data_IF_516729952303
#
_entry.id   IF_516729952303
#
_cell.length_a   1.000
_cell.length_b   1.000
_cell.length_c   1.000
_cell.angle_alpha   90.00
_cell.angle_beta   90.00
_cell.angle_gamma   90.00
#
_symmetry.space_group_name_H-M   'P 1'
#
loop_
_entity.id
_entity.type
_entity.pdbx_description
1 polymer ?
#
# COMPACT_ATOMS: atom_id res chain seq x y z
N UNK A 1 23.06 17.62 5.19
CA UNK A 1 22.70 17.54 3.64
C UNK A 1 22.21 15.83 3.56
N UNK A 2 21.18 15.50 3.75
CA UNK A 2 20.84 14.64 3.54
C UNK A 2 21.37 13.68 2.66
N UNK A 3 21.95 12.30 2.47
CA UNK A 3 22.43 11.39 1.21
C UNK A 3 21.42 11.14 0.21
N UNK A 4 21.81 11.21 -1.15
CA UNK A 4 20.94 10.41 -2.25
C UNK A 4 20.58 9.11 -1.97
N UNK A 5 19.17 8.82 -2.03
CA UNK A 5 18.49 7.64 -2.36
C UNK A 5 19.15 7.12 -3.82
N UNK A 6 19.90 5.95 -4.12
CA UNK A 6 19.89 5.29 -4.99
C UNK A 6 18.45 3.97 -5.31
N UNK A 7 17.96 4.34 -6.38
CA UNK A 7 17.08 3.25 -6.94
C UNK A 7 17.33 2.71 -8.27
N UNK A 8 17.48 1.11 -7.49
CA UNK A 8 17.42 -0.31 -8.67
C UNK A 8 16.36 -0.47 -9.35
N UNK A 9 16.50 -0.68 -10.54
CA UNK A 9 15.19 -0.91 -11.39
C UNK A 9 15.77 -2.72 -11.25
N UNK A 10 14.40 -3.37 -11.12
CA UNK A 10 14.32 -4.50 -10.89
C UNK A 10 14.50 -5.80 -11.91
N UNK A 11 14.37 -5.22 -13.28
CA UNK A 11 14.41 -5.81 -14.62
C UNK A 11 15.96 -5.81 -15.25
N UNK A 12 16.88 -4.59 -14.87
CA UNK A 12 18.01 -4.54 -15.46
C UNK A 12 19.21 -4.71 -14.14
N UNK A 13 19.02 -4.81 -12.86
CA UNK A 13 19.60 -4.41 -12.08
C UNK A 13 20.74 -3.09 -11.72
N UNK A 14 20.37 -2.23 -12.77
CA UNK A 14 20.93 -0.57 -12.74
C UNK A 14 20.27 0.08 -11.53
N UNK A 15 21.20 0.48 -11.40
CA UNK A 15 20.85 2.29 -10.18
C UNK A 15 20.72 3.42 -11.67
N UNK A 16 19.31 3.30 -12.09
CA UNK A 16 18.94 4.23 -13.41
C UNK A 16 18.37 5.79 -12.65
N UNK A 17 17.59 5.66 -11.30
CA UNK A 17 17.27 7.01 -11.12
C UNK A 17 17.81 6.84 -9.10
N UNK A 18 18.25 8.17 -8.88
CA UNK A 18 18.69 8.66 -7.70
C UNK A 18 17.49 10.07 -7.57
N UNK A 19 17.39 10.32 -5.88
CA UNK A 19 16.53 11.15 -5.52
C UNK A 19 17.25 12.24 -4.09
N UNK A 20 17.21 13.03 -3.60
CA UNK A 20 17.78 13.20 -2.29
C UNK A 20 16.60 13.66 -1.76
N UNK A 21 16.25 13.44 -0.64
CA UNK A 21 15.24 12.82 0.57
C UNK A 21 15.10 14.15 1.13
N UNK A 22 14.12 15.15 1.47
CA UNK A 22 14.20 16.38 2.21
C UNK A 22 14.74 16.04 3.80
N UNK A 23 15.54 16.85 4.18
CA UNK A 23 16.35 16.93 5.74
C UNK A 23 15.16 16.83 6.61
N UNK A 24 15.25 16.74 8.04
CA UNK A 24 14.58 17.22 8.90
C UNK A 24 13.88 18.04 9.21
N UNK A 25 14.82 19.38 8.46
CA UNK A 25 14.19 20.97 8.89
C UNK A 25 12.69 21.10 7.66
N UNK A 26 13.36 20.30 6.24
CA UNK A 26 12.03 20.26 5.44
C UNK A 26 11.31 19.40 5.62
N UNK A 27 11.29 18.67 5.94
CA UNK A 27 10.59 17.32 6.80
C UNK A 27 9.41 18.21 7.41
N UNK A 28 9.72 18.73 8.58
CA UNK A 28 9.20 19.50 9.73
C UNK A 28 8.18 20.54 8.98
N UNK A 29 9.05 21.47 7.99
CA UNK A 29 8.17 22.88 7.53
C UNK A 29 6.98 21.94 6.97
N UNK A 30 7.33 20.90 5.98
CA UNK A 30 5.86 20.32 5.18
C UNK A 30 5.01 20.14 5.86
N UNK A 31 5.30 18.90 7.05
CA UNK A 31 4.37 18.68 8.22
C UNK A 31 3.37 20.21 8.88
N UNK A 32 4.31 21.27 8.87
CA UNK A 32 3.58 22.09 9.50
C UNK A 32 2.57 22.88 8.27
N UNK A 33 3.15 23.17 7.17
CA UNK A 33 2.32 23.63 5.90
C UNK A 33 0.74 22.59 6.01
N UNK A 34 1.04 21.24 5.85
CA UNK A 34 -0.13 20.54 5.52
C UNK A 34 -1.03 20.87 7.01
N UNK A 35 -0.64 20.76 8.08
CA UNK A 35 -1.20 20.93 9.79
C UNK A 35 -1.85 22.21 9.50
N UNK A 36 -1.08 23.57 8.25
CA UNK A 36 -1.53 24.28 8.74
C UNK A 36 -2.97 24.73 7.81
N UNK A 37 -3.23 23.83 6.52
CA UNK A 37 -4.06 24.26 5.44
C UNK A 37 -5.34 22.97 5.92
N UNK A 38 -5.10 22.10 6.95
CA UNK A 38 -6.07 21.29 7.27
C UNK A 38 -7.27 21.70 7.87
N UNK A 39 -8.05 22.70 8.40
CA UNK A 39 -8.71 23.47 8.80
C UNK A 39 -9.86 24.02 7.70
N UNK A 40 -9.03 24.71 6.95
CA UNK A 40 -10.21 24.87 5.29
C UNK A 40 -10.23 23.32 4.86
N UNK A 41 -9.91 22.12 4.47
CA UNK A 41 -9.77 20.99 4.49
C UNK A 41 -10.89 20.61 4.83
N UNK A 42 -11.17 20.64 6.50
CA UNK A 42 -12.31 20.16 7.14
C UNK A 42 -13.75 20.84 6.99
N UNK A 43 -13.26 22.30 7.10
CA UNK A 43 -14.52 22.94 6.64
C UNK A 43 -14.94 22.63 5.45
N UNK A 44 -14.53 22.27 4.47
CA UNK A 44 -15.33 21.95 3.12
C UNK A 44 -16.70 20.71 2.93
N UNK A 45 -16.87 20.05 4.24
CA UNK A 45 -17.39 19.08 4.42
C UNK A 45 -17.10 17.89 3.78
N UNK A 46 -17.92 16.66 4.40
CA UNK A 46 -17.42 15.48 3.49
C UNK A 46 -17.92 15.20 2.12
N UNK A 47 -18.93 16.14 1.73
CA UNK A 47 -18.97 16.02 0.22
C UNK A 47 -18.06 16.94 -0.71
N UNK A 48 -18.17 18.42 0.10
CA UNK A 48 -16.81 18.79 -0.89
C UNK A 48 -15.44 18.27 -0.79
N UNK A 49 -14.76 17.63 0.11
CA UNK A 49 -13.40 17.00 0.24
C UNK A 49 -13.49 15.95 -0.98
N UNK A 50 -15.20 14.70 -0.83
CA UNK A 50 -15.12 14.22 -1.63
C UNK A 50 -15.22 14.17 -3.25
N UNK A 51 -15.64 15.58 -3.56
CA UNK A 51 -15.89 16.11 -4.43
C UNK A 51 -14.24 16.68 -5.46
N UNK A 52 -13.39 17.16 -4.71
CA UNK A 52 -12.17 17.51 -4.72
C UNK A 52 -11.40 15.86 -5.36
N UNK A 53 -11.88 14.80 -4.06
CA UNK A 53 -10.50 13.40 -4.42
C UNK A 53 -11.08 12.90 -5.56
N UNK A 54 -12.73 13.01 -6.01
CA UNK A 54 -13.11 12.13 -7.80
C UNK A 54 -12.51 13.30 -8.82
N UNK A 55 -12.31 14.09 -8.30
CA UNK A 55 -11.93 15.05 -9.94
C UNK A 55 -10.82 14.70 -9.93
N UNK A 56 -9.79 14.45 -9.41
CA UNK A 56 -8.39 14.05 -8.83
C UNK A 56 -8.28 12.79 -9.10
N UNK A 57 -9.07 11.93 -8.95
CA UNK A 57 -8.97 10.44 -8.83
C UNK A 57 -9.14 10.12 -10.68
N UNK A 58 -10.24 10.93 -11.37
CA UNK A 58 -10.60 10.51 -12.57
C UNK A 58 -9.39 10.82 -13.63
N UNK A 59 -9.05 12.20 -13.43
CA UNK A 59 -8.12 12.92 -14.18
C UNK A 59 -6.51 12.24 -14.27
N UNK A 60 -6.07 11.34 -13.15
CA UNK A 60 -5.35 10.12 -13.52
C UNK A 60 -5.38 8.91 -14.02
N UNK A 61 -6.98 8.91 -14.44
CA UNK A 61 -7.54 8.15 -15.49
C UNK A 61 -7.09 8.40 -16.85
N UNK A 62 -7.49 9.64 -17.17
CA UNK A 62 -7.42 10.54 -18.22
C UNK A 62 -5.67 10.69 -19.10
N UNK A 63 -5.26 10.61 -18.15
CA UNK A 63 -3.53 10.67 -18.86
C UNK A 63 -2.83 9.49 -17.77
N UNK A 64 -2.68 8.85 -18.00
CA UNK A 64 -2.16 6.94 -17.30
C UNK A 64 -0.55 6.95 -16.96
N UNK A 65 -0.16 7.26 -18.54
CA UNK A 65 0.93 6.79 -19.01
C UNK A 65 2.23 7.20 -18.07
N UNK A 66 2.40 8.61 -17.76
CA UNK A 66 3.59 8.99 -17.08
C UNK A 66 3.66 8.10 -15.18
N UNK A 67 2.28 7.98 -15.06
CA UNK A 67 2.42 6.58 -13.63
C UNK A 67 2.55 5.86 -13.85
N UNK A 68 1.76 5.03 -14.38
CA UNK A 68 2.15 3.78 -15.32
C UNK A 68 3.68 3.47 -15.35
N UNK A 69 4.13 4.49 -16.31
CA UNK A 69 5.77 4.08 -16.67
C UNK A 69 6.40 3.90 -15.18
N UNK A 70 6.39 5.31 -14.72
CA UNK A 70 7.02 4.94 -13.00
C UNK A 70 6.85 3.65 -12.21
N UNK A 71 5.56 3.45 -11.93
CA UNK A 71 5.31 2.19 -11.28
C UNK A 71 5.96 1.26 -11.87
N UNK A 72 5.59 1.08 -13.56
CA UNK A 72 6.49 -0.40 -13.94
C UNK A 72 7.97 -0.41 -14.06
N UNK A 73 8.95 0.73 -13.89
CA UNK A 73 10.24 1.02 -13.76
C UNK A 73 10.36 0.70 -12.57
N UNK A 74 9.77 1.23 -11.35
CA UNK A 74 10.27 0.98 -10.09
C UNK A 74 9.90 -0.73 -9.64
N UNK A 75 9.11 -1.11 -10.35
CA UNK A 75 8.20 -2.70 -9.89
C UNK A 75 8.57 -3.70 -10.69
N UNK A 76 8.65 -3.33 -12.23
CA UNK A 76 9.19 -4.42 -13.59
C UNK A 76 7.87 -5.28 -13.30
N UNK A 77 6.65 -4.41 -13.45
CA UNK A 77 5.18 -5.03 -13.61
C UNK A 77 4.16 -4.53 -13.98
N UNK A 78 3.93 -3.97 -15.38
CA UNK A 78 3.30 -3.58 -16.32
C UNK A 78 1.31 -3.41 -15.99
N UNK A 79 1.22 -4.94 -15.89
CA UNK A 79 -0.47 -5.06 -15.60
C UNK A 79 -0.69 -5.17 -14.34
N UNK A 80 -0.02 -4.67 -13.34
CA UNK A 80 -0.11 -4.65 -11.42
C UNK A 80 0.03 -3.10 -11.66
N UNK A 81 0.99 -2.53 -12.01
CA UNK A 81 0.96 -1.17 -12.30
C UNK A 81 -0.84 -0.17 -12.65
N UNK A 82 -0.44 -1.40 -13.86
CA UNK A 82 -2.07 -0.17 -14.32
C UNK A 82 -2.96 -0.59 -13.50
N UNK A 83 -3.08 -1.68 -12.90
CA UNK A 83 -4.46 -2.23 -11.79
C UNK A 83 -4.51 -1.46 -11.19
N UNK A 84 -3.39 -1.03 -10.14
CA UNK A 84 -3.68 -0.16 -9.04
C UNK A 84 -3.98 0.91 -9.52
N UNK A 85 -3.37 2.05 -10.68
CA UNK A 85 -3.77 2.98 -10.84
C UNK A 85 -5.44 2.83 -11.31
N UNK A 86 -5.95 1.97 -12.31
CA UNK A 86 -7.56 1.94 -12.71
C UNK A 86 -8.14 1.81 -11.16
N UNK A 87 -7.90 1.11 -10.03
CA UNK A 87 -8.70 1.10 -9.07
C UNK A 87 -9.05 1.94 -7.81
N UNK A 88 -8.04 3.23 -8.25
CA UNK A 88 -8.13 4.17 -7.51
C UNK A 88 -9.47 5.06 -7.56
N UNK A 89 -10.15 5.29 -8.27
CA UNK A 89 -11.16 6.41 -8.64
C UNK A 89 -12.53 4.92 -7.89
N UNK A 90 -12.47 3.88 -8.20
CA UNK A 90 -13.40 3.09 -7.33
C UNK A 90 -13.43 2.71 -5.96
N UNK A 91 -11.96 3.06 -5.46
CA UNK A 91 -11.60 3.10 -3.75
C UNK A 91 -11.73 4.13 -3.36
N UNK A 92 -11.54 5.31 -4.45
CA UNK A 92 -12.28 6.46 -3.76
C UNK A 92 -13.46 7.29 -3.66
N UNK A 93 -14.39 6.27 -4.70
CA UNK A 93 -16.09 6.19 -4.79
C UNK A 93 -16.80 5.57 -3.83
N UNK A 94 -15.65 4.09 -3.46
CA UNK A 94 -16.65 3.39 -2.50
C UNK A 94 -16.71 4.64 -1.10
N UNK A 95 -15.12 4.90 -0.64
CA UNK A 95 -15.09 5.59 0.47
C UNK A 95 -16.13 6.86 0.90
N UNK A 96 -16.05 7.82 0.05
CA UNK A 96 -16.90 8.75 -0.91
C UNK A 96 -18.21 8.11 -0.80
N UNK A 97 -19.25 7.56 -0.65
CA UNK A 97 -20.28 6.68 -0.39
C UNK A 97 -20.26 6.38 0.72
N UNK A 98 -19.12 6.03 1.58
CA UNK A 98 -19.97 5.73 2.86
C UNK A 98 -19.54 6.32 4.18
N UNK A 99 -18.77 7.43 3.59
CA UNK A 99 -18.10 8.46 4.57
C UNK A 99 -19.44 9.47 5.16
N UNK A 100 -20.28 9.65 4.07
CA UNK A 100 -21.19 10.73 5.00
C UNK A 100 -22.26 9.55 6.08
N UNK A 101 -21.89 8.42 6.05
CA UNK A 101 -22.85 7.82 7.25
C UNK A 101 -21.70 7.76 7.99
N UNK A 102 -20.84 7.07 8.10
CA UNK A 102 -19.38 6.65 8.89
C UNK A 102 -19.69 8.00 9.95
N UNK A 103 -18.91 9.23 9.45
CA UNK A 103 -18.62 10.38 9.97
C UNK A 103 -20.58 11.03 10.41
N UNK A 104 -21.65 10.67 10.20
CA UNK A 104 -22.80 10.87 11.27
C UNK A 104 -22.92 10.04 12.04
N UNK A 105 -22.00 9.63 13.46
CA UNK A 105 -22.35 9.20 14.51
C UNK A 105 -22.47 9.73 15.77
N UNK A 106 -22.21 11.00 15.34
CA UNK A 106 -23.02 11.71 16.90
C UNK A 106 -23.90 11.26 17.67
N UNK A 107 -23.74 10.83 18.84
CA UNK A 107 -25.25 10.17 19.31
C UNK A 107 -25.64 11.85 20.49
N UNK A 108 -26.70 12.16 20.70
CA UNK A 108 -26.83 12.82 21.62
C UNK A 108 -27.55 12.75 23.13
N UNK A 109 -27.09 12.76 24.45
CA UNK A 109 -27.56 11.83 25.32
C UNK A 109 -27.53 12.96 26.66
N UNK A 110 -28.62 12.74 27.40
CA UNK A 110 -28.74 13.22 28.82
C UNK A 110 -27.90 12.63 29.57
N UNK A 111 -26.71 13.36 30.23
CA UNK A 111 -25.92 12.99 31.74
C UNK A 111 -26.78 13.04 32.97
N UNK A 112 -25.81 12.31 33.88
CA UNK A 112 -26.76 12.02 34.87
C UNK A 112 -26.38 12.71 35.70
N UNK A 113 -25.76 14.03 35.64
CA UNK A 113 -26.06 15.20 36.83
C UNK A 113 -27.56 16.33 35.60
N UNK A 114 -28.62 16.71 36.38
CA UNK A 114 -29.43 17.19 35.78
C UNK A 114 -28.88 18.85 34.85
N UNK A 115 -29.75 18.72 34.16
CA UNK A 115 -29.76 19.74 33.14
C UNK A 115 -27.88 20.03 32.33
N UNK A 116 -27.06 18.53 32.13
CA UNK A 116 -26.20 18.69 30.88
C UNK A 116 -26.32 17.98 30.05
N UNK A 117 -26.50 18.31 28.56
CA UNK A 117 -26.22 17.48 27.79
C UNK A 117 -25.15 17.04 27.24
N UNK A 118 -24.89 15.71 26.83
CA UNK A 118 -23.94 14.87 26.46
C UNK A 118 -23.81 14.74 24.39
N UNK A 119 -22.75 15.31 23.66
CA UNK A 119 -23.12 15.02 22.29
C UNK A 119 -21.66 14.76 22.07
N UNK A 120 -21.57 13.68 21.10
CA UNK A 120 -20.37 12.60 20.42
C UNK A 120 -20.19 13.10 19.26
N UNK A 121 -18.55 13.40 18.94
CA UNK A 121 -18.09 14.10 18.07
C UNK A 121 -17.16 13.54 17.08
N UNK A 122 -16.99 13.03 15.76
CA UNK A 122 -15.61 12.34 15.06
C UNK A 122 -14.87 13.65 15.34
N UNK A 123 -13.66 13.61 15.54
CA UNK A 123 -12.61 14.83 15.15
C UNK A 123 -11.37 13.91 14.41
N UNK A 124 -11.38 14.22 13.52
CA UNK A 124 -10.19 13.90 12.40
C UNK A 124 -8.84 14.24 13.07
N UNK A 125 -7.81 13.32 12.99
CA UNK A 125 -6.04 13.72 13.13
C UNK A 125 -5.71 14.80 12.12
N UNK A 126 -4.93 16.08 12.96
CA UNK A 126 -4.72 16.97 11.95
C UNK A 126 -3.92 16.49 10.87
N UNK A 127 -2.54 15.74 11.14
CA UNK A 127 -1.82 15.07 9.78
C UNK A 127 -1.55 13.33 10.26
N UNK A 128 -1.74 13.00 9.14
CA UNK A 128 -1.77 11.30 9.19
C UNK A 128 -0.46 11.08 8.44
N UNK A 129 0.41 10.41 9.05
CA UNK A 129 1.60 9.71 8.23
C UNK A 129 1.37 8.36 8.07
N UNK A 130 1.57 8.77 6.06
CA UNK A 130 1.59 6.94 5.92
C UNK A 130 3.05 6.77 5.69
N UNK A 131 3.42 5.54 6.03
CA UNK A 131 4.85 5.01 5.47
C UNK A 131 4.42 3.28 4.65
N UNK A 132 4.30 3.27 3.68
CA UNK A 132 3.78 2.42 2.59
C UNK A 132 5.20 1.50 2.03
N UNK A 133 4.51 0.61 1.76
CA UNK A 133 5.77 -0.41 0.97
C UNK A 133 5.92 -0.78 -0.29
N UNK A 134 7.20 -1.51 -0.91
CA UNK A 134 6.82 -1.23 -2.11
C UNK A 134 6.22 -2.01 -3.30
N UNK A 135 5.65 -3.18 -2.70
CA UNK A 135 4.92 -4.21 -3.95
C UNK A 135 4.06 -3.87 -4.25
N UNK A 136 3.11 -3.09 -3.72
CA UNK A 136 2.12 -2.27 -4.54
C UNK A 136 2.10 -0.71 -4.08
N UNK A 137 2.73 0.00 -4.60
CA UNK A 137 3.28 1.06 -3.87
C UNK A 137 2.20 2.56 -4.33
N UNK A 138 1.40 2.42 -5.29
CA UNK A 138 0.66 3.39 -5.47
C UNK A 138 -0.51 2.90 -4.36
N UNK A 139 -0.93 1.37 -4.33
CA UNK A 139 -2.27 0.93 -3.72
C UNK A 139 -2.46 1.11 -2.47
N UNK A 140 -1.14 0.38 -2.08
CA UNK A 140 -0.99 0.66 -0.41
C UNK A 140 -0.71 2.13 0.34
N UNK A 141 -0.08 2.82 -0.63
CA UNK A 141 -0.25 4.52 -0.20
C UNK A 141 -1.52 5.15 -0.04
N UNK A 142 -2.28 4.61 -1.16
CA UNK A 142 -3.50 5.32 -0.87
C UNK A 142 -4.68 4.37 -0.28
N UNK A 143 -4.98 3.21 -0.08
CA UNK A 143 -6.10 2.81 0.40
C UNK A 143 -5.45 3.12 2.08
N UNK A 144 -4.55 4.10 2.50
CA UNK A 144 -4.77 4.95 3.78
C UNK A 144 -5.02 6.31 3.34
N UNK A 145 -4.41 6.70 2.43
CA UNK A 145 -4.27 8.52 1.98
C UNK A 145 -6.24 8.85 1.72
N UNK A 146 -6.05 7.93 1.30
CA UNK A 146 -8.10 8.06 1.17
C UNK A 146 -8.71 8.22 1.79
N UNK A 147 -9.34 7.33 2.62
CA UNK A 147 -9.92 7.45 3.48
C UNK A 147 -9.22 8.50 4.78
N UNK A 148 -8.22 8.46 5.20
CA UNK A 148 -8.03 10.13 5.89
C UNK A 148 -8.23 11.13 4.96
N UNK A 149 -7.64 11.55 3.91
CA UNK A 149 -8.64 13.25 3.00
C UNK A 149 -9.90 12.43 3.24
N UNK A 150 -10.58 11.98 3.16
CA UNK A 150 -12.34 11.61 3.15
C UNK A 150 -12.51 12.04 4.53
N UNK A 151 -12.04 12.08 5.70
CA UNK A 151 -12.34 11.79 7.03
C UNK A 151 -11.84 13.58 7.48
N UNK A 152 -11.20 14.12 6.50
CA UNK A 152 -10.89 15.35 6.65
C UNK A 152 -9.16 15.67 7.60
N UNK A 153 -8.67 14.73 7.49
CA UNK A 153 -7.22 15.05 7.69
C UNK A 153 -6.09 15.63 6.69
N UNK A 154 -5.19 15.89 7.12
CA UNK A 154 -4.39 16.48 5.89
C UNK A 154 -3.23 15.08 6.11
N UNK A 155 -2.52 14.75 5.35
CA UNK A 155 -1.59 13.49 4.70
C UNK A 155 -0.07 13.45 4.19
N UNK A 156 0.70 13.29 4.38
CA UNK A 156 2.14 12.91 4.45
C UNK A 156 2.41 11.38 4.22
N UNK A 157 2.47 10.88 3.16
CA UNK A 157 3.27 9.91 2.55
C UNK A 157 4.77 9.55 2.39
N UNK A 158 5.08 8.64 2.69
CA UNK A 158 6.43 7.94 2.72
C UNK A 158 6.39 6.98 1.77
N UNK A 159 6.65 6.35 0.92
CA UNK A 159 6.36 5.55 0.25
C UNK A 159 8.09 4.09 0.60
N UNK A 160 8.35 3.35 0.23
CA UNK A 160 9.57 2.57 -0.05
C UNK A 160 10.31 3.07 -0.73
N UNK A 161 11.68 3.58 -0.47
CA UNK A 161 12.96 3.74 -0.87
C UNK A 161 13.24 2.93 -2.22
N UNK A 162 12.35 2.03 -2.44
CA UNK A 162 13.20 1.09 -3.36
C UNK A 162 11.98 1.26 -4.50
N UNK A 163 10.65 2.10 -4.16
CA UNK A 163 10.00 2.74 -5.75
C UNK A 163 9.61 4.13 -5.43
N UNK A 164 10.46 5.06 -5.94
CA UNK A 164 10.77 6.63 -5.47
C UNK A 164 10.08 7.03 -7.19
N UNK A 165 10.39 6.36 -8.43
CA UNK A 165 9.85 7.18 -9.20
C UNK A 165 8.38 7.91 -9.64
N UNK A 166 7.66 6.64 -8.94
CA UNK A 166 5.67 7.37 -9.82
C UNK A 166 5.54 8.65 -8.31
N UNK A 167 6.52 9.41 -7.42
CA UNK A 167 6.27 10.19 -6.59
C UNK A 167 6.62 11.75 -7.32
N UNK A 168 6.89 11.66 -8.36
CA UNK A 168 6.86 13.29 -9.31
C UNK A 168 5.50 13.13 -9.81
N UNK A 169 5.60 12.15 -11.17
CA UNK A 169 3.76 12.18 -11.76
C UNK A 169 2.48 11.95 -10.49
N UNK A 170 3.11 11.49 -9.73
CA UNK A 170 1.76 11.59 -8.40
C UNK A 170 1.51 12.95 -8.17
N UNK A 171 2.78 13.32 -7.61
CA UNK A 171 2.77 15.45 -7.32
C UNK A 171 2.16 16.01 -8.37
N UNK A 172 2.89 15.52 -9.57
CA UNK A 172 2.61 16.53 -10.91
C UNK A 172 1.09 16.61 -10.66
N UNK A 173 -0.05 15.30 -10.52
CA UNK A 173 -1.21 15.27 -10.51
C UNK A 173 -2.15 15.98 -9.54
N UNK A 174 -1.63 16.02 -8.29
CA UNK A 174 -2.06 16.52 -7.32
C UNK A 174 -1.74 18.12 -7.19
N UNK A 175 -1.03 18.67 -7.91
CA UNK A 175 -0.11 20.20 -8.14
C UNK A 175 -1.56 20.59 -8.89
N UNK A 176 -2.07 19.63 -9.54
CA UNK A 176 -3.33 20.51 -10.80
C UNK A 176 -4.75 20.65 -9.78
N UNK A 177 -4.55 20.70 -8.16
CA UNK A 177 -5.75 20.46 -7.56
C UNK A 177 -5.62 21.01 -6.26
N UNK A 178 -5.25 22.68 -6.35
CA UNK A 178 -4.84 23.28 -5.37
C UNK A 178 -5.26 22.94 -4.02
N UNK A 179 -6.34 22.58 -4.03
CA UNK A 179 -7.36 22.24 -2.49
C UNK A 179 -6.91 21.20 -2.13
N UNK A 180 -5.85 19.86 -3.12
CA UNK A 180 -5.96 18.54 -2.40
C UNK A 180 -4.10 18.94 -2.18
N UNK A 181 -3.49 19.58 -2.91
CA UNK A 181 -2.37 19.65 -2.91
C UNK A 181 -1.83 20.60 -1.34
N UNK A 182 -2.89 21.30 -0.67
CA UNK A 182 -2.98 22.17 0.43
C UNK A 182 -2.21 21.09 1.74
N UNK A 183 -3.15 20.16 1.29
CA UNK A 183 -3.23 19.18 2.30
C UNK A 183 -2.97 17.62 2.00
N UNK A 184 -2.22 17.21 1.08
CA UNK A 184 -1.75 16.36 0.40
C UNK A 184 -0.23 16.04 -0.25
N UNK A 185 0.45 15.75 0.39
CA UNK A 185 1.88 15.40 -0.31
C UNK A 185 2.55 14.05 0.26
N UNK A 186 3.17 13.40 -0.96
CA UNK A 186 4.57 12.90 -1.21
C UNK A 186 5.49 12.98 -0.72
N UNK A 187 6.41 12.25 -0.04
CA UNK A 187 7.66 12.92 0.26
C UNK A 187 8.96 11.21 -0.17
N UNK A 188 9.60 11.69 -0.87
CA UNK A 188 11.03 10.28 -1.01
C UNK A 188 11.39 10.64 0.84
N UNK A 189 11.63 9.20 0.74
CA UNK A 189 12.92 8.96 1.57
C UNK A 189 12.67 6.98 2.34
N UNK A 190 13.91 6.93 3.08
CA UNK A 190 14.16 6.05 3.81
C UNK A 190 13.61 5.65 4.95
N UNK A 191 14.33 4.56 5.77
CA UNK A 191 13.98 4.27 7.48
C UNK A 191 14.22 5.64 8.43
N UNK A 192 15.39 6.16 7.89
CA UNK A 192 15.73 7.39 9.39
C UNK A 192 14.65 8.62 8.36
N UNK A 193 13.88 8.82 6.89
CA UNK A 193 12.59 9.43 6.98
C UNK A 193 11.70 9.33 7.43
N UNK A 194 11.41 7.92 7.56
CA UNK A 194 10.18 7.49 7.85
C UNK A 194 9.98 7.68 9.37
N UNK A 195 11.17 7.29 10.38
CA UNK A 195 11.54 7.64 11.72
C UNK A 195 11.14 9.24 12.17
N UNK A 196 11.95 10.32 11.44
CA UNK A 196 11.25 11.55 11.20
C UNK A 196 9.96 12.12 11.06
N UNK A 197 9.41 11.19 10.00
CA UNK A 197 7.88 11.58 9.81
C UNK A 197 7.13 11.18 10.93
N UNK A 198 7.06 9.83 11.61
CA UNK A 198 6.86 9.37 12.70
C UNK A 198 6.78 10.64 13.85
N UNK A 199 7.83 11.52 13.98
CA UNK A 199 8.39 13.09 15.14
C UNK A 199 7.26 14.56 14.55
N UNK A 200 6.56 14.03 13.36
CA UNK A 200 5.76 15.34 13.23
C UNK A 200 3.77 15.40 12.92
N UNK A 201 4.19 13.88 13.24
CA UNK A 201 2.37 13.79 13.00
C UNK A 201 1.35 12.90 13.84
N UNK A 202 0.07 13.21 13.48
CA UNK A 202 -1.02 12.73 14.70
C UNK A 202 -1.32 11.64 14.84
N UNK A 203 -0.81 10.78 13.73
CA UNK A 203 -1.42 9.26 13.59
C UNK A 203 -0.52 8.26 12.59
N UNK A 204 0.08 7.22 12.56
CA UNK A 204 0.80 6.62 11.63
C UNK A 204 0.01 5.26 11.29
N UNK A 205 -0.18 5.10 9.42
CA UNK A 205 -0.84 3.89 9.28
C UNK A 205 0.39 3.83 8.39
N UNK A 206 1.51 2.37 8.84
CA UNK A 206 2.63 1.56 8.52
C UNK A 206 1.99 0.38 7.68
N UNK A 207 2.13 -0.18 6.54
CA UNK A 207 2.65 -1.29 5.29
C UNK A 207 3.59 -1.89 5.80
N UNK A 208 3.93 -3.20 6.12
CA UNK A 208 5.60 -3.55 6.01
C UNK A 208 5.90 -4.63 6.84
N UNK A 209 7.32 -4.75 7.51
CA UNK A 209 7.57 -6.09 7.55
C UNK A 209 7.38 -6.15 9.40
N UNK A 210 7.11 -7.61 9.88
CA UNK A 210 6.99 -7.63 11.28
C UNK A 210 7.79 -6.92 12.21
N UNK A 211 9.11 -7.26 12.15
CA UNK A 211 10.67 -6.55 12.57
C UNK A 211 10.04 -4.70 12.15
N UNK A 212 10.26 -4.33 10.95
CA UNK A 212 9.99 -2.46 11.02
C UNK A 212 8.71 -2.31 11.67
N UNK A 213 7.33 -2.82 12.23
CA UNK A 213 6.37 -2.10 12.61
C UNK A 213 6.42 -2.49 14.03
N UNK A 214 6.82 -3.32 14.61
CA UNK A 214 7.74 -3.17 15.88
C UNK A 214 8.21 -1.81 16.08
N UNK A 215 9.17 -1.59 15.46
CA UNK A 215 9.87 -0.52 15.32
C UNK A 215 8.87 1.07 15.46
N UNK A 216 8.44 1.25 14.83
CA UNK A 216 7.25 1.73 14.20
C UNK A 216 6.41 2.04 15.67
N UNK A 217 5.91 1.06 16.10
CA UNK A 217 4.94 1.23 16.94
C UNK A 217 5.52 1.76 18.33
N UNK A 218 6.70 1.33 18.59
CA UNK A 218 7.57 1.97 19.63
C UNK A 218 8.02 3.34 19.45
N UNK A 219 8.25 3.58 18.20
CA UNK A 219 8.47 5.38 17.84
C UNK A 219 6.78 5.79 18.39
N UNK A 220 5.71 5.23 17.73
CA UNK A 220 4.25 6.16 18.22
C UNK A 220 3.93 6.09 19.40
N UNK A 221 4.50 4.70 20.72
CA UNK A 221 3.94 5.08 21.87
C UNK A 221 4.34 5.82 22.30
N UNK A 222 6.10 6.41 21.99
CA UNK A 222 6.90 7.29 22.56
C UNK A 222 6.46 8.94 22.28
N UNK A 223 5.60 8.90 21.56
CA UNK A 223 4.68 10.26 21.45
C UNK A 223 3.27 10.04 21.94
N UNK A 224 2.79 9.41 21.98
CA UNK A 224 1.71 8.81 22.37
C UNK A 224 0.28 9.37 21.05
N UNK A 225 0.99 8.28 19.88
CA UNK A 225 -0.02 8.60 18.93
C UNK A 225 -0.52 7.43 18.82
N UNK A 226 -1.93 6.77 18.11
CA UNK A 226 -1.83 5.89 17.50
C UNK A 226 -0.74 5.30 16.40
N UNK A 227 -0.76 3.95 16.16
CA UNK A 227 -0.24 3.34 14.49
C UNK A 227 -1.63 2.37 14.15
N UNK A 228 -1.42 2.17 12.93
CA UNK A 228 -2.01 1.32 12.48
C UNK A 228 -1.43 0.07 11.76
N UNK A 229 -1.17 -0.74 12.05
CA UNK A 229 0.19 -2.10 11.24
C UNK A 229 -0.89 -2.81 10.58
N UNK A 230 -0.28 -2.88 9.35
CA UNK A 230 -0.36 -4.22 8.49
C UNK A 230 0.79 -4.50 8.08
N UNK A 231 1.18 -5.90 8.21
CA UNK A 231 2.34 -6.69 8.20
C UNK A 231 2.22 -8.02 7.81
N UNK A 232 3.08 -8.55 7.51
CA UNK A 232 3.16 -9.70 6.72
C UNK A 232 2.53 -10.77 7.72
N UNK A 233 2.08 -11.86 6.23
CA UNK A 233 1.05 -12.80 6.83
C UNK A 233 1.92 -14.38 6.54
N UNK A 234 1.56 -15.68 6.73
CA UNK A 234 1.34 -16.64 6.42
C UNK A 234 0.13 -17.55 5.92
N UNK A 235 -0.44 -17.09 4.93
CA UNK A 235 -1.91 -17.24 4.92
C UNK A 235 -2.04 -18.54 4.30
N UNK A 236 -2.74 -18.73 5.05
CA UNK A 236 -3.78 -20.48 4.72
C UNK A 236 -4.53 -20.54 3.53
N UNK A 237 -4.48 -21.61 2.91
CA UNK A 237 -5.75 -21.99 2.21
C UNK A 237 -6.06 -23.74 2.16
N UNK A 238 -7.32 -23.64 2.56
CA UNK A 238 -8.07 -24.62 3.06
C UNK A 238 -9.09 -25.24 1.70
N UNK A 239 -8.78 -26.36 1.02
CA UNK A 239 -9.58 -26.91 -0.10
C UNK A 239 -10.01 -27.64 0.66
N UNK A 240 -11.54 -27.44 0.07
CA UNK A 240 -13.11 -28.21 1.11
C UNK A 240 -12.81 -29.53 0.08
N UNK A 241 -13.73 -30.73 0.27
CA UNK A 241 -13.76 -32.14 -0.61
C UNK A 241 -14.82 -31.85 -1.52
N UNK A 242 -15.86 -30.57 -1.46
CA UNK A 242 -17.00 -30.09 -2.83
C UNK A 242 -16.36 -29.14 -3.33
N UNK A 243 -15.04 -29.00 -3.22
CA UNK A 243 -14.32 -28.00 -4.16
C UNK A 243 -14.28 -28.18 -5.48
N UNK A 244 -14.29 -27.63 -6.61
CA UNK A 244 -13.70 -28.11 -7.58
C UNK A 244 -12.21 -28.22 -8.02
N UNK A 245 -11.69 -29.28 -8.12
CA UNK A 245 -9.81 -28.85 -8.16
C UNK A 245 -9.34 -28.41 -9.09
N UNK A 246 -9.65 -28.32 -10.42
CA UNK A 246 -9.06 -27.33 -11.42
C UNK A 246 -9.25 -25.57 -11.01
N UNK A 247 -10.37 -25.54 -10.34
CA UNK A 247 -10.92 -24.44 -9.99
C UNK A 247 -10.01 -23.64 -8.64
N UNK A 248 -9.83 -24.63 -7.94
CA UNK A 248 -9.11 -24.49 -6.84
C UNK A 248 -7.58 -24.28 -6.93
N UNK A 249 -7.03 -25.40 -7.85
CA UNK A 249 -5.49 -24.96 -8.56
C UNK A 249 -5.58 -23.76 -8.84
N UNK A 250 -6.47 -23.07 -9.72
CA UNK A 250 -6.33 -21.89 -10.91
C UNK A 250 -6.55 -20.83 -9.35
N UNK A 251 -7.34 -20.91 -8.33
CA UNK A 251 -7.50 -19.70 -7.51
C UNK A 251 -6.27 -19.74 -6.46
N UNK A 252 -5.68 -20.89 -6.02
CA UNK A 252 -4.63 -21.19 -5.65
C UNK A 252 -3.21 -20.40 -6.00
N UNK A 253 -2.94 -21.10 -7.29
CA UNK A 253 -1.77 -20.81 -8.37
C UNK A 253 -1.91 -18.74 -8.30
N UNK A 254 -2.59 -19.03 -8.51
CA UNK A 254 -3.03 -17.03 -9.25
C UNK A 254 -2.66 -16.18 -7.89
N UNK A 255 -3.56 -16.70 -6.54
CA UNK A 255 -3.17 -15.89 -5.43
C UNK A 255 -1.73 -16.45 -4.37
N UNK A 256 -0.77 -17.40 -5.02
CA UNK A 256 0.46 -17.63 -4.83
C UNK A 256 1.63 -16.59 -5.57
N UNK A 257 1.10 -16.38 -6.80
CA UNK A 257 2.02 -15.93 -8.03
C UNK A 257 1.62 -14.68 -8.50
N UNK A 258 0.83 -14.12 -7.91
CA UNK A 258 0.41 -12.38 -8.04
C UNK A 258 1.83 -11.70 -7.62
N UNK A 259 2.41 -10.67 -8.36
CA UNK A 259 3.26 -10.01 -7.53
C UNK A 259 4.59 -10.96 -7.60
N UNK A 260 4.91 -12.19 -8.48
CA UNK A 260 5.68 -13.16 -8.13
C UNK A 260 5.74 -13.10 -6.54
N UNK A 261 4.79 -14.05 -5.57
CA UNK A 261 4.19 -13.98 -4.53
C UNK A 261 4.77 -13.03 -3.78
N UNK A 262 4.58 -11.97 -3.96
CA UNK A 262 5.64 -10.98 -3.35
C UNK A 262 3.98 -9.60 -2.77
N UNK A 263 3.30 -10.58 -2.43
CA UNK A 263 1.79 -9.75 -2.05
C UNK A 263 1.95 -10.19 -0.27
N UNK A 264 1.46 -9.45 0.30
CA UNK A 264 1.38 -9.51 1.84
C UNK A 264 0.17 -10.91 2.48
N UNK A 265 -1.10 -11.08 1.20
CA UNK A 265 -1.45 -11.77 1.03
C UNK A 265 -1.28 -13.16 0.34
N UNK A 266 -0.47 -13.56 0.27
CA UNK A 266 0.09 -14.30 -1.15
C UNK A 266 0.18 -15.41 -0.42
N UNK A 267 -0.42 -16.80 -0.76
CA UNK A 267 -0.97 -17.72 -0.23
C UNK A 267 0.42 -18.74 -0.04
N UNK A 268 1.04 -18.95 1.33
CA UNK A 268 1.96 -19.69 0.78
C UNK A 268 1.56 -20.89 2.22
N UNK A 269 0.90 -21.46 2.46
CA UNK A 269 0.35 -22.99 3.13
C UNK A 269 -0.98 -23.43 2.49
N UNK A 270 -0.80 -24.20 1.56
CA UNK A 270 -2.03 -24.97 0.77
C UNK A 270 -2.76 -26.79 1.33
N UNK A 271 -3.49 -26.59 2.19
CA UNK A 271 -4.53 -27.86 2.84
C UNK A 271 -5.33 -28.24 1.78
N UNK A 272 -5.05 -29.33 1.63
CA UNK A 272 -5.91 -30.52 0.49
C UNK A 272 -6.36 -31.91 1.40
N UNK A 273 -7.76 -32.12 1.20
CA UNK A 273 -8.34 -33.52 1.86
C UNK A 273 -7.45 -34.92 0.94
N UNK A 274 -6.90 -35.97 1.55
CA UNK A 274 -6.00 -36.49 1.07
C UNK A 274 -6.86 -37.14 -0.07
N UNK A 275 -7.83 -37.44 -0.27
CA UNK A 275 -8.61 -38.19 -1.55
C UNK A 275 -8.76 -37.41 -2.54
N UNK A 276 -8.38 -36.28 -2.62
CA UNK A 276 -7.88 -35.27 -3.40
C UNK A 276 -7.02 -34.38 -4.10
N UNK A 277 -5.58 -35.01 -3.11
CA UNK A 277 -4.39 -34.92 -3.04
C UNK A 277 -3.57 -34.50 -4.48
N UNK A 278 -3.78 -35.62 -4.87
CA UNK A 278 -3.13 -35.66 -6.37
C UNK A 278 -3.79 -35.36 -7.24
N UNK A 279 -5.18 -35.29 -7.68
CA UNK A 279 -5.82 -34.82 -8.79
C UNK A 279 -5.77 -33.23 -8.51
N UNK A 280 -6.11 -32.54 -7.22
CA UNK A 280 -5.21 -31.31 -7.29
C UNK A 280 -3.94 -30.40 -7.72
N UNK A 281 -3.00 -31.62 -6.93
CA UNK A 281 -1.36 -31.15 -7.09
C UNK A 281 -1.32 -31.29 -8.43
N UNK A 282 -1.67 -32.36 -9.27
CA UNK A 282 -1.74 -32.35 -11.01
C UNK A 282 -2.24 -30.85 -11.30
N UNK A 283 -3.05 -30.42 -11.25
CA UNK A 283 -4.09 -29.58 -11.85
C UNK A 283 -2.90 -28.37 -11.39
N UNK A 284 -2.46 -28.22 -10.49
CA UNK A 284 -1.96 -27.17 -9.83
C UNK A 284 -0.63 -26.99 -10.46
N UNK A 285 0.14 -28.45 -11.05
CA UNK A 285 1.59 -28.40 -11.67
C UNK A 285 1.27 -27.97 -13.11
N UNK A 286 0.71 -28.51 -13.77
CA UNK A 286 -0.23 -28.62 -14.89
C UNK A 286 -0.53 -26.93 -15.62
N UNK A 287 -1.09 -25.89 -14.81
CA UNK A 287 -1.64 -24.95 -14.44
C UNK A 287 0.30 -23.82 -14.39
N UNK A 288 0.71 -24.42 -13.34
CA UNK A 288 2.23 -23.26 -13.15
C UNK A 288 3.15 -23.84 -14.13
N UNK A 289 3.33 -25.09 -14.85
CA UNK A 289 3.79 -24.73 -15.94
C UNK A 289 3.66 -24.16 -16.85
N UNK A 290 2.17 -23.37 -17.63
CA UNK A 290 1.46 -23.10 -18.22
C UNK A 290 2.06 -21.05 -17.99
N UNK A 291 3.10 -21.06 -16.57
CA UNK A 291 2.81 -19.57 -16.78
C UNK A 291 4.38 -18.86 -17.20
N UNK A 292 4.08 -18.03 -17.60
CA UNK A 292 5.31 -17.38 -18.40
C UNK A 292 5.61 -16.11 -17.74
N UNK A 293 6.93 -16.08 -17.99
CA UNK A 293 7.92 -14.84 -17.27
C UNK A 293 7.52 -13.53 -17.83
N UNK A 294 7.47 -12.41 -17.13
CA UNK A 294 7.38 -11.24 -18.15
C UNK A 294 8.54 -10.30 -18.37
N UNK A 295 9.32 -11.51 -18.99
CA UNK A 295 10.51 -11.01 -19.94
C UNK A 295 10.50 -11.75 -21.35
N UNK A 296 11.18 -11.05 -22.21
CA UNK A 296 11.72 -9.69 -22.21
C UNK A 296 10.40 -8.15 -22.04
N UNK A 297 9.64 -9.02 -22.66
CA UNK A 297 8.31 -7.94 -23.04
C UNK A 297 7.37 -8.48 -21.61
N UNK A 298 7.49 -6.40 -20.78
CA UNK A 298 6.57 -6.72 -19.77
C UNK A 298 5.40 -6.71 -19.48
N UNK A 299 4.47 -6.44 -20.74
CA UNK A 299 3.38 -6.38 -21.17
C UNK A 299 2.79 -8.17 -21.17
N UNK A 300 3.43 -9.23 -21.45
CA UNK A 300 3.28 -10.29 -21.48
C UNK A 300 3.69 -11.24 -19.51
N UNK A 301 3.37 -12.55 -19.92
CA UNK A 301 3.52 -13.14 -19.07
C UNK A 301 3.12 -12.65 -17.25
N UNK A 302 3.05 -13.35 -16.50
CA UNK A 302 2.37 -13.68 -14.99
C UNK A 302 3.52 -13.12 -13.80
N UNK A 303 4.79 -13.48 -14.02
CA UNK A 303 5.79 -13.61 -13.07
C UNK A 303 6.49 -12.65 -13.22
N UNK A 304 7.10 -11.99 -12.18
CA UNK A 304 8.21 -10.89 -12.89
C UNK A 304 9.03 -10.79 -11.87
N UNK A 305 10.08 -10.14 -12.47
CA UNK A 305 11.05 -10.30 -11.53
C UNK A 305 11.33 -10.44 -10.00
N UNK A 306 12.29 -10.57 -9.04
CA UNK A 306 12.42 -10.75 -7.65
C UNK A 306 12.89 -8.90 -7.27
N UNK A 307 11.83 -7.80 -6.52
CA UNK A 307 12.75 -6.92 -6.12
C UNK A 307 13.71 -6.80 -5.80
N UNK A 308 14.17 -7.20 -4.77
CA UNK A 308 15.78 -7.13 -4.25
C UNK A 308 16.12 -8.66 -5.04
N UNK A 309 17.59 -9.20 -5.41
CA UNK A 309 18.67 -10.05 -5.69
C UNK A 309 18.54 -10.96 -4.71
N UNK A 310 18.61 -10.24 -3.25
CA UNK A 310 18.42 -11.13 -2.12
C UNK A 310 17.39 -12.26 -1.83
N UNK A 311 16.31 -11.70 -2.93
CA UNK A 311 15.21 -12.67 -2.15
C UNK A 311 15.16 -13.80 -3.23
N UNK A 312 16.14 -14.10 -4.10
CA UNK A 312 15.96 -15.26 -4.54
C UNK A 312 17.14 -16.67 -3.74
N UNK A 313 17.93 -15.56 -3.18
CA UNK A 313 18.80 -16.26 -2.00
C UNK A 313 17.72 -17.40 -0.59
N UNK A 314 16.73 -16.30 -0.11
CA UNK A 314 15.79 -16.57 0.60
C UNK A 314 15.37 -17.80 -0.01
N UNK A 315 14.61 -17.79 -0.98
CA UNK A 315 13.33 -18.65 -2.27
C UNK A 315 14.27 -19.90 -1.31
N UNK A 316 15.72 -19.72 -2.17
CA UNK A 316 16.62 -21.11 -2.27
C UNK A 316 16.92 -21.86 -0.89
N UNK A 317 16.68 -20.92 0.00
CA UNK A 317 17.08 -21.37 1.08
C UNK A 317 15.70 -22.18 1.33
N UNK A 318 14.74 -21.72 1.33
CA UNK A 318 13.51 -22.17 2.03
C UNK A 318 13.19 -23.36 1.19
N UNK A 319 13.54 -23.48 -0.35
CA UNK A 319 13.29 -24.58 -0.53
C UNK A 319 13.89 -25.99 -0.84
N UNK A 320 15.32 -25.74 -0.31
CA UNK A 320 16.56 -26.75 0.27
C UNK A 320 16.05 -27.29 1.65
N UNK A 321 15.57 -26.35 2.24
CA UNK A 321 15.22 -26.89 3.96
C UNK A 321 14.01 -27.79 3.28
N UNK A 322 12.52 -27.07 2.76
CA UNK A 322 11.68 -28.03 2.14
C UNK A 322 12.14 -29.57 2.26
N UNK A 323 13.17 -29.66 0.79
CA UNK A 323 13.45 -30.73 0.60
C UNK A 323 14.59 -31.74 1.25
N UNK A 324 14.96 -31.07 2.38
CA UNK A 324 16.13 -31.49 3.05
C UNK A 324 14.90 -32.62 4.60
N UNK A 325 13.74 -31.84 4.51
CA UNK A 325 12.67 -32.59 5.19
C UNK A 325 12.05 -33.29 4.63
N UNK A 326 11.72 -33.88 3.26
CA UNK A 326 11.16 -34.58 2.69
C UNK A 326 10.30 -33.72 1.99
N UNK A 327 10.34 -33.11 1.25
CA UNK A 327 9.14 -32.51 0.42
C UNK A 327 9.60 -32.58 -0.54
N UNK A 328 9.04 -32.59 -2.10
CA UNK A 328 9.42 -33.05 -3.33
C UNK A 328 8.80 -31.53 -4.29
N UNK A 329 10.04 -30.97 -4.73
CA UNK A 329 9.87 -30.04 -5.71
C UNK A 329 9.31 -30.84 -7.13
N UNK A 330 8.12 -29.87 -7.52
CA UNK A 330 7.41 -30.43 -8.35
C UNK A 330 7.50 -29.93 -10.07
#
# INVERSE_FOLDING_TARGET
>A
MRAEIEVRNPRTGQVDYRVTPPDSHQLRAIASELRAAQPEWLARGVEGRCEVIRNWSQSLVGAPDALIDALSHDTGRYLLAFAELMALPGMVDRWCKIAPVLLDTAGERESVSPGVGIRDQLVPYELVGIISPWNFPLLLSMIDAVPALVAGCAVLVKPSEVTLRFIEPMMASIRQFPELASVFRFVAGDGQTGAELIENVDAVAFTGSVKTGRIVAEACAKRFIPSFLELGGKDPCIVLPSADMSDAARIVLRSSVQATGQACQSLERIYVPREHFDEFVGELVRQAEALELNYPDIHKGQIGPLIFDRQAEVIEEQLQDAVAKGARIL
#
